data_IF_727716902913
#
_entry.id   IF_727716902913
#
_cell.length_a   1.000
_cell.length_b   1.000
_cell.length_c   1.000
_cell.angle_alpha   90.00
_cell.angle_beta   90.00
_cell.angle_gamma   90.00
#
_symmetry.space_group_name_H-M   'P 1'
#
loop_
_entity.id
_entity.type
_entity.pdbx_description
1 polymer ?
#
# COMPACT_ATOMS: atom_id res chain seq x y z
N UNK A 1 30.26 2.48 20.10
CA UNK A 1 28.81 3.31 20.50
C UNK A 1 28.30 3.67 19.24
N UNK A 2 27.59 3.05 18.10
CA UNK A 2 27.83 3.87 16.81
C UNK A 2 26.38 4.61 16.64
N UNK A 3 26.97 5.89 16.55
CA UNK A 3 25.96 6.51 15.92
C UNK A 3 25.43 6.71 14.71
N UNK A 4 24.84 5.58 14.86
CA UNK A 4 23.86 5.30 12.99
C UNK A 4 22.78 5.60 13.41
N UNK A 5 22.26 6.38 12.56
CA UNK A 5 20.95 7.70 12.31
C UNK A 5 20.77 8.67 11.47
N UNK A 6 22.05 9.09 11.20
CA UNK A 6 21.79 10.28 10.69
C UNK A 6 22.27 10.10 9.08
N UNK A 7 21.86 10.91 8.03
CA UNK A 7 22.27 11.35 6.64
C UNK A 7 23.38 12.25 6.66
N UNK A 8 24.49 11.39 6.03
CA UNK A 8 25.76 12.25 5.87
C UNK A 8 26.01 12.64 4.23
N UNK A 9 27.04 13.84 3.70
CA UNK A 9 26.91 14.01 2.67
C UNK A 9 28.03 12.85 2.47
N UNK A 10 27.61 12.47 0.80
CA UNK A 10 28.62 10.92 0.42
C UNK A 10 27.67 9.92 0.52
N UNK A 11 26.72 9.89 1.49
CA UNK A 11 25.58 8.60 1.51
C UNK A 11 24.90 8.67 -0.20
N UNK A 12 24.56 7.07 0.24
CA UNK A 12 24.16 6.28 -1.28
C UNK A 12 22.41 6.47 -1.23
N UNK A 13 21.71 6.89 -1.48
CA UNK A 13 20.09 6.81 -1.45
C UNK A 13 19.67 6.06 -2.52
N UNK A 14 18.96 4.71 -2.41
CA UNK A 14 18.33 3.99 -3.62
C UNK A 14 16.56 4.02 -3.49
N UNK A 15 16.08 4.50 -4.72
CA UNK A 15 14.72 4.47 -4.50
C UNK A 15 14.49 3.23 -4.43
N UNK A 16 13.30 3.27 -3.22
CA UNK A 16 12.66 1.73 -2.81
C UNK A 16 11.12 1.65 -2.69
N UNK A 17 10.38 0.44 -3.85
CA UNK A 17 9.43 0.20 -4.00
C UNK A 17 8.70 -0.17 -2.16
N UNK A 18 7.46 0.07 -1.74
CA UNK A 18 7.59 0.10 -0.22
C UNK A 18 6.31 -1.24 -0.30
N UNK A 19 6.72 -2.29 0.72
CA UNK A 19 5.09 -2.85 1.23
C UNK A 19 4.22 -2.30 2.32
N UNK A 20 3.04 -3.04 2.53
CA UNK A 20 2.59 -2.71 3.42
C UNK A 20 3.08 -2.55 4.79
N UNK A 21 3.47 -1.66 5.69
CA UNK A 21 3.63 -1.13 6.63
C UNK A 21 2.87 -2.03 8.17
N UNK A 22 3.14 -3.00 8.43
CA UNK A 22 2.46 -3.82 9.52
C UNK A 22 3.03 -4.64 10.63
N UNK A 23 2.64 -4.82 11.92
CA UNK A 23 3.42 -5.34 12.53
C UNK A 23 4.94 -4.69 13.05
N UNK A 24 4.95 -3.21 12.68
CA UNK A 24 6.21 -2.72 13.00
C UNK A 24 6.79 -3.43 11.87
N UNK A 25 6.63 -4.05 10.90
CA UNK A 25 8.01 -4.11 9.77
C UNK A 25 7.27 -3.60 8.64
N UNK A 26 8.22 -3.90 7.56
CA UNK A 26 8.33 -2.98 6.10
C UNK A 26 8.64 -4.01 5.36
N UNK A 27 8.91 -4.53 4.41
CA UNK A 27 9.59 -4.70 2.86
C UNK A 27 9.59 -3.55 1.98
N UNK A 28 11.14 -3.21 1.50
CA UNK A 28 11.71 -2.75 0.72
C UNK A 28 12.14 -3.62 -0.53
N UNK A 29 11.56 -2.98 -1.89
CA UNK A 29 11.90 -3.85 -2.80
C UNK A 29 13.58 -2.50 -3.65
N UNK A 30 14.53 -2.67 -3.71
CA UNK A 30 15.22 -1.69 -4.57
C UNK A 30 16.25 -2.50 -5.60
N UNK A 31 16.28 -1.97 -6.87
CA UNK A 31 17.15 -2.19 -8.03
C UNK A 31 18.74 -1.90 -7.82
N UNK A 32 19.89 -2.69 -7.41
CA UNK A 32 19.69 -4.05 -7.93
C UNK A 32 19.71 -5.08 -6.73
N UNK A 33 19.65 -4.41 -5.26
CA UNK A 33 19.38 -5.23 -4.15
C UNK A 33 17.76 -6.31 -3.91
N UNK A 34 17.04 -6.15 -4.67
CA UNK A 34 16.08 -7.39 -4.40
C UNK A 34 15.31 -6.81 -2.95
N UNK A 35 14.16 -8.03 -2.87
CA UNK A 35 13.79 -7.97 -1.41
C UNK A 35 14.14 -7.89 -0.14
N UNK A 36 14.07 -6.82 0.74
CA UNK A 36 14.33 -7.13 2.24
C UNK A 36 13.49 -6.35 2.67
N UNK A 37 13.50 -7.21 3.94
CA UNK A 37 12.61 -7.29 5.27
C UNK A 37 12.95 -6.39 6.10
N UNK A 38 12.19 -5.15 6.73
CA UNK A 38 12.75 -4.36 7.80
C UNK A 38 12.03 -4.21 9.28
N UNK A 39 12.66 -4.37 10.48
CA UNK A 39 12.05 -3.58 11.23
C UNK A 39 12.00 -1.80 11.05
N UNK A 40 10.97 -1.78 11.80
CA UNK A 40 10.31 -0.06 11.90
C UNK A 40 10.00 0.58 13.17
N UNK A 41 11.29 1.00 14.42
CA UNK A 41 10.74 1.23 15.51
C UNK A 41 9.66 2.13 15.13
N UNK A 42 9.25 3.15 14.92
CA UNK A 42 8.62 3.95 14.67
C UNK A 42 7.69 3.98 13.75
N UNK A 43 7.04 2.66 12.84
CA UNK A 43 6.15 2.23 12.58
C UNK A 43 5.16 3.32 12.34
N UNK A 44 4.98 3.63 13.51
CA UNK A 44 3.34 4.34 13.29
C UNK A 44 3.48 5.66 13.02
N UNK A 45 4.42 5.96 12.73
CA UNK A 45 4.82 7.55 11.86
C UNK A 45 4.88 7.08 10.19
N UNK A 46 4.96 5.62 9.59
CA UNK A 46 4.78 5.41 8.42
C UNK A 46 3.18 5.31 8.13
N UNK A 47 2.69 3.99 9.24
CA UNK A 47 1.08 3.45 9.23
C UNK A 47 0.48 4.63 9.12
N UNK A 48 0.49 5.98 9.52
CA UNK A 48 -0.45 7.47 9.62
C UNK A 48 -0.64 7.86 8.48
N UNK A 49 0.25 7.65 7.48
CA UNK A 49 0.68 8.12 6.34
C UNK A 49 0.29 7.25 4.93
N UNK A 50 0.55 6.31 5.04
CA UNK A 50 0.59 5.46 3.97
C UNK A 50 -0.56 4.58 3.39
N UNK A 51 -0.77 4.77 2.35
CA UNK A 51 -1.90 5.00 1.55
C UNK A 51 -2.67 6.34 1.20
N UNK A 52 -2.06 7.36 2.06
CA UNK A 52 -3.31 8.36 2.00
C UNK A 52 -3.08 9.16 1.10
N UNK A 53 -2.20 8.88 0.20
CA UNK A 53 -1.85 9.45 -1.34
C UNK A 53 -0.67 10.73 -0.79
N UNK A 54 0.09 11.27 0.07
CA UNK A 54 1.09 11.75 0.71
C UNK A 54 1.63 11.58 0.00
N UNK A 55 2.93 10.20 0.48
CA UNK A 55 3.56 9.62 0.30
C UNK A 55 4.39 9.94 -1.41
N UNK A 56 5.37 9.97 -1.79
CA UNK A 56 5.99 9.80 -3.22
C UNK A 56 5.65 8.77 -4.06
N UNK A 57 5.43 8.87 -5.00
CA UNK A 57 4.81 7.28 -5.85
C UNK A 57 5.59 7.60 -7.21
N UNK A 58 6.13 6.16 -7.43
CA UNK A 58 6.71 5.57 -8.66
C UNK A 58 5.70 4.80 -9.48
N UNK A 59 5.89 5.11 -11.13
CA UNK A 59 5.04 4.75 -11.96
C UNK A 59 5.43 3.51 -12.34
N UNK A 60 4.39 2.53 -11.97
CA UNK A 60 4.52 0.90 -11.74
C UNK A 60 4.24 0.37 -13.85
N UNK A 61 2.79 1.08 -13.66
CA UNK A 61 2.24 0.45 -15.06
C UNK A 61 1.51 1.65 -15.45
N UNK A 62 1.17 2.06 -16.64
CA UNK A 62 0.39 3.24 -17.31
C UNK A 62 -0.93 3.44 -16.15
N UNK A 63 -0.84 4.67 -15.62
CA UNK A 63 -2.01 5.66 -14.87
C UNK A 63 -1.82 4.21 -13.40
N UNK A 64 -1.08 3.81 -13.11
CA UNK A 64 -1.06 2.44 -11.66
C UNK A 64 0.31 3.03 -10.91
N UNK A 65 0.37 3.68 -9.83
CA UNK A 65 1.22 3.69 -9.53
C UNK A 65 1.67 3.55 -7.56
N UNK A 66 3.11 3.38 -7.57
CA UNK A 66 3.13 2.64 -5.90
C UNK A 66 3.74 3.51 -4.85
N UNK A 67 3.49 3.46 -4.16
CA UNK A 67 4.21 4.39 -3.13
C UNK A 67 6.02 4.31 -2.85
N UNK A 68 6.86 5.16 -3.09
CA UNK A 68 8.37 4.90 -3.12
C UNK A 68 9.20 5.57 -1.87
N UNK A 69 9.97 5.18 -1.39
CA UNK A 69 10.78 6.07 -0.47
C UNK A 69 12.30 5.74 -1.11
N UNK A 70 13.01 6.47 -0.58
CA UNK A 70 14.95 6.94 -0.63
C UNK A 70 15.59 6.04 0.28
N UNK A 71 16.23 5.30 -0.07
CA UNK A 71 16.60 3.83 1.44
C UNK A 71 17.91 4.47 1.08
N UNK A 72 18.70 4.80 2.29
CA UNK A 72 20.26 4.24 2.82
C UNK A 72 20.54 3.31 3.55
N UNK A 73 21.05 1.90 3.02
CA UNK A 73 20.88 0.68 3.83
C UNK A 73 22.33 0.66 4.72
N UNK A 74 23.45 1.61 4.06
CA UNK A 74 24.40 1.73 4.82
C UNK A 74 24.08 2.38 6.26
N UNK A 75 23.58 3.48 6.50
CA UNK A 75 22.78 4.14 7.48
C UNK A 75 21.55 3.73 8.52
N UNK A 76 20.93 3.25 7.79
CA UNK A 76 19.46 2.54 8.17
C UNK A 76 18.51 3.46 8.15
N UNK A 77 18.46 4.33 6.79
CA UNK A 77 17.47 5.80 6.99
C UNK A 77 16.38 5.36 5.92
N UNK A 78 15.32 5.41 6.03
CA UNK A 78 14.42 5.57 4.82
C UNK A 78 13.62 6.59 5.06
N UNK A 79 13.57 7.72 3.85
CA UNK A 79 13.23 9.10 3.64
C UNK A 79 12.02 8.99 2.40
N UNK A 80 11.24 9.56 3.20
CA UNK A 80 9.49 9.37 2.77
C UNK A 80 9.62 10.91 2.43
N UNK A 81 9.28 10.58 0.53
CA UNK A 81 9.60 12.04 0.57
C UNK A 81 8.15 12.57 -0.38
N UNK A 82 7.32 13.55 0.28
CA UNK A 82 5.86 13.94 -0.09
C UNK A 82 5.87 14.13 -1.22
N UNK A 83 4.53 13.99 -1.78
CA UNK A 83 3.83 13.87 -3.61
C UNK A 83 3.83 14.83 -4.03
N UNK A 84 3.30 16.05 -3.21
CA UNK A 84 2.98 17.33 -3.24
C UNK A 84 3.99 18.69 -2.56
N UNK A 85 4.74 19.59 -2.75
CA UNK A 85 5.12 20.76 -2.01
C UNK A 85 3.77 21.13 -1.22
N UNK A 86 4.85 21.39 0.12
CA UNK A 86 3.65 22.71 1.00
C UNK A 86 4.54 23.74 0.90
N UNK A 87 3.04 24.87 0.94
CA UNK A 87 3.16 26.22 1.20
C UNK A 87 3.83 26.91 2.32
N UNK A 88 4.94 27.34 2.04
CA UNK A 88 5.48 27.94 3.47
C UNK A 88 4.47 29.20 3.71
N UNK A 89 4.69 29.89 4.82
CA UNK A 89 4.53 31.28 5.20
C UNK A 89 4.88 32.43 4.11
N UNK A 90 5.75 32.54 3.68
CA UNK A 90 6.47 33.39 2.85
C UNK A 90 6.04 33.08 1.33
N UNK A 91 5.37 32.09 1.38
CA UNK A 91 4.68 31.45 -0.10
C UNK A 91 5.45 30.92 -0.75
N UNK A 92 6.83 30.56 -0.64
CA UNK A 92 7.49 29.13 -0.98
C UNK A 92 7.30 27.60 -1.50
N UNK A 93 7.63 27.27 -1.69
CA UNK A 93 7.09 25.68 -2.10
C UNK A 93 8.37 24.90 -1.04
N UNK A 94 8.03 24.35 -0.71
CA UNK A 94 9.04 22.83 -0.21
C UNK A 94 8.50 21.36 0.00
N UNK A 95 9.68 20.60 -0.38
CA UNK A 95 9.50 19.15 0.03
C UNK A 95 10.28 19.16 1.17
N UNK A 96 9.38 18.77 2.15
CA UNK A 96 9.80 18.38 3.78
C UNK A 96 10.06 16.58 4.08
N UNK A 97 10.90 15.79 3.43
CA UNK A 97 11.58 14.33 3.63
C UNK A 97 11.02 14.44 4.72
N UNK A 98 10.12 13.13 5.13
CA UNK A 98 10.55 12.47 6.55
C UNK A 98 11.47 11.38 6.77
N UNK A 99 12.12 11.34 7.67
CA UNK A 99 13.40 10.34 7.58
C UNK A 99 12.46 9.22 8.61
N UNK A 100 13.04 7.89 8.54
CA UNK A 100 12.62 6.87 9.58
C UNK A 100 13.80 6.33 9.53
N UNK A 101 14.07 5.37 11.25
CA UNK A 101 14.66 4.39 11.07
C UNK A 101 14.33 3.47 10.75
N UNK A 102 15.32 2.11 9.71
CA UNK A 102 14.63 1.18 9.71
C UNK A 102 16.22 0.11 9.98
N UNK A 103 15.92 -1.53 10.91
CA UNK A 103 17.01 -1.79 11.33
C UNK A 103 16.66 -3.23 10.44
N UNK A 104 17.28 -4.33 9.77
CA UNK A 104 17.17 -5.77 10.02
C UNK A 104 16.08 -6.09 10.63
N UNK A 105 15.22 -6.80 9.93
CA UNK A 105 14.11 -7.19 10.50
C UNK A 105 14.70 -8.84 11.43
N UNK A 106 14.35 -9.10 12.71
CA UNK A 106 14.80 -10.04 13.65
C UNK A 106 13.88 -11.11 14.21
N UNK A 107 12.68 -10.12 14.42
CA UNK A 107 11.57 -10.63 15.20
C UNK A 107 10.06 -10.89 14.38
N UNK A 108 9.12 -11.78 14.22
CA UNK A 108 8.43 -11.58 13.22
C UNK A 108 7.13 -10.98 14.32
N UNK A 109 6.07 -10.45 13.90
CA UNK A 109 4.58 -10.07 14.95
C UNK A 109 3.94 -11.33 15.00
N UNK A 110 3.01 -11.43 15.99
CA UNK A 110 2.28 -12.59 16.21
C UNK A 110 1.21 -12.06 15.43
N UNK A 111 0.82 -11.13 15.66
CA UNK A 111 -0.14 -10.66 14.42
C UNK A 111 0.11 -9.09 14.13
N UNK A 112 -0.81 -9.29 12.40
CA UNK A 112 -0.62 -8.05 11.72
C UNK A 112 -2.32 -7.78 10.97
N UNK A 113 -3.51 -8.32 11.65
CA UNK A 113 -4.39 -8.35 10.92
C UNK A 113 -4.84 -6.50 11.42
N UNK A 114 -5.27 -6.25 12.14
CA UNK A 114 -5.92 -5.05 12.68
C UNK A 114 -4.69 -3.91 11.75
N UNK A 115 -3.65 -4.01 11.86
CA UNK A 115 -2.86 -3.43 10.93
C UNK A 115 -2.78 -3.43 9.35
N UNK A 116 -3.25 -4.55 8.67
CA UNK A 116 -3.72 -4.25 7.43
C UNK A 116 -5.28 -3.76 7.65
N UNK A 117 -5.92 -4.33 7.94
CA UNK A 117 -7.10 -3.21 8.03
C UNK A 117 -7.18 -1.86 8.51
N UNK A 118 -6.81 -1.28 9.43
CA UNK A 118 -6.41 -0.46 9.66
C UNK A 118 -5.90 0.45 8.56
N UNK A 119 -4.82 -0.03 7.56
CA UNK A 119 -4.35 0.44 6.36
C UNK A 119 -5.41 0.25 5.31
N UNK A 120 -5.82 -0.75 5.01
CA UNK A 120 -7.24 -0.71 4.62
C UNK A 120 -8.26 0.40 4.20
N UNK A 121 -8.34 0.69 5.37
CA UNK A 121 -9.64 2.05 6.35
C UNK A 121 -9.38 2.95 5.53
N UNK A 122 -7.43 3.06 5.78
CA UNK A 122 -6.86 4.26 5.49
C UNK A 122 -6.92 4.67 3.56
N UNK A 123 -6.76 3.43 2.99
CA UNK A 123 -6.79 3.55 1.74
C UNK A 123 -8.05 3.72 0.93
N UNK A 124 -8.74 3.46 1.57
CA UNK A 124 -10.36 3.56 1.05
C UNK A 124 -11.05 4.73 1.56
N UNK A 125 -10.53 5.55 2.56
CA UNK A 125 -10.55 6.59 2.42
C UNK A 125 -10.08 7.86 1.88
N UNK A 126 -9.34 7.73 1.30
CA UNK A 126 -8.36 8.25 -0.14
C UNK A 126 -8.86 8.03 -1.07
N UNK A 127 -9.22 7.09 -1.14
CA UNK A 127 -10.23 6.84 -2.49
C UNK A 127 -11.43 7.31 -2.96
N UNK A 128 -12.14 7.49 -1.54
CA UNK A 128 -13.22 8.12 -1.56
C UNK A 128 -12.91 9.53 -1.89
N UNK A 129 -12.21 10.37 -1.44
CA UNK A 129 -11.98 11.37 -1.37
C UNK A 129 -11.10 12.47 -3.12
N UNK A 130 -10.20 11.30 -3.41
CA UNK A 130 -9.50 11.94 -4.66
C UNK A 130 -9.96 11.06 -5.67
N UNK A 131 -10.89 10.54 -6.02
CA UNK A 131 -11.12 9.67 -7.11
C UNK A 131 -10.98 8.62 -7.57
N UNK A 132 -8.98 8.33 -6.90
CA UNK A 132 -8.69 7.24 -6.92
C UNK A 132 -8.78 6.09 -7.08
N UNK A 133 -8.53 4.43 -7.69
CA UNK A 133 -8.80 2.97 -6.80
C UNK A 133 -7.49 3.10 -6.57
N UNK A 134 -7.86 2.08 -5.60
CA UNK A 134 -6.33 1.32 -5.33
C UNK A 134 -6.36 -0.70 -5.38
N UNK A 135 -5.01 -1.32 -5.35
CA UNK A 135 -5.66 -2.58 -5.37
C UNK A 135 -4.12 -2.98 -4.29
N UNK A 136 -4.11 -3.88 -3.62
CA UNK A 136 -3.82 -4.78 -2.58
C UNK A 136 -3.10 -5.99 -4.04
N UNK A 137 -1.34 -6.21 -4.05
CA UNK A 137 -1.18 -6.82 -5.19
C UNK A 137 0.50 -6.87 -4.30
N UNK A 138 0.60 -8.83 -5.08
CA UNK A 138 2.39 -9.05 -5.33
C UNK A 138 2.97 -7.37 -5.28
N UNK A 139 3.72 -7.39 -4.32
CA UNK A 139 4.84 -5.97 -4.24
C UNK A 139 6.47 -6.51 -4.98
N UNK A 140 7.13 -5.07 -5.27
CA UNK A 140 8.24 -5.53 -5.87
C UNK A 140 8.28 -4.82 -7.30
N UNK A 141 9.06 -4.38 -8.12
CA UNK A 141 9.73 -3.54 -9.26
C UNK A 141 8.37 -4.72 -10.51
N UNK A 142 9.10 -5.60 -10.10
CA UNK A 142 8.80 -6.69 -11.41
C UNK A 142 7.55 -7.77 -11.32
N UNK A 143 7.01 -7.28 -10.06
CA UNK A 143 5.95 -8.77 -9.89
C UNK A 143 4.71 -8.87 -10.29
N UNK A 144 3.98 -9.95 -10.31
CA UNK A 144 3.42 -10.02 -11.89
C UNK A 144 2.09 -9.27 -11.48
N UNK A 145 0.98 -9.40 -12.25
CA UNK A 145 -0.38 -8.65 -12.16
C UNK A 145 -1.09 -9.16 -11.18
N UNK A 146 -0.88 -10.17 -10.93
CA UNK A 146 -1.69 -11.44 -9.84
C UNK A 146 -0.97 -11.69 -9.10
N UNK A 147 -1.24 -12.14 -7.65
CA UNK A 147 -2.79 -11.96 -6.97
C UNK A 147 -2.91 -10.50 -6.85
N UNK A 148 -4.05 -9.89 -7.11
CA UNK A 148 -4.71 -8.23 -6.72
C UNK A 148 -6.04 -8.56 -6.16
N UNK A 149 -6.55 -7.68 -5.40
CA UNK A 149 -7.58 -6.96 -4.95
C UNK A 149 -8.08 -5.90 -4.98
N UNK A 150 -8.55 -5.10 -6.08
CA UNK A 150 -8.87 -4.00 -6.14
C UNK A 150 -9.93 -3.11 -5.17
N UNK A 151 -9.86 -2.39 -4.98
CA UNK A 151 -11.16 -1.12 -4.66
C UNK A 151 -11.19 -0.02 -5.70
N UNK A 152 -12.53 0.06 -5.97
CA UNK A 152 -13.18 1.48 -7.26
C UNK A 152 -14.52 1.51 -6.74
N UNK A 153 -14.46 3.04 -6.74
CA UNK A 153 -15.74 3.22 -6.75
C UNK A 153 -16.10 3.87 -8.78
N UNK A 154 -17.14 3.06 -8.64
CA UNK A 154 -17.97 3.79 -10.43
C UNK A 154 -18.82 4.39 -10.07
N UNK A 155 -19.18 5.15 -11.57
CA UNK A 155 -20.43 6.46 -10.93
C UNK A 155 -21.90 5.09 -11.58
N UNK A 156 -22.84 5.54 -10.83
CA UNK A 156 -23.73 4.83 -11.48
C UNK A 156 -25.33 5.85 -11.51
N UNK A 157 -26.36 5.59 -12.28
CA UNK A 157 -27.53 6.36 -12.35
C UNK A 157 -27.78 6.66 -10.93
N UNK A 158 -28.33 5.92 -9.85
CA UNK A 158 -28.48 6.49 -8.35
C UNK A 158 -27.43 6.66 -7.75
N UNK A 159 -26.29 7.10 -7.82
CA UNK A 159 -24.68 7.41 -7.49
C UNK A 159 -23.84 7.17 -7.61
N UNK A 160 -23.07 6.09 -6.79
CA UNK A 160 -22.02 5.48 -7.19
C UNK A 160 -21.63 3.47 -6.61
N UNK A 161 -21.23 2.91 -7.25
CA UNK A 161 -21.57 1.52 -6.77
C UNK A 161 -19.73 1.32 -5.57
N UNK A 162 -19.79 0.80 -4.93
CA UNK A 162 -18.52 0.51 -4.36
C UNK A 162 -18.44 -0.97 -5.27
N UNK A 163 -17.25 -1.10 -5.73
CA UNK A 163 -16.45 -2.54 -6.38
C UNK A 163 -15.22 -2.94 -5.66
N UNK A 164 -15.31 -4.23 -4.84
CA UNK A 164 -14.10 -5.31 -5.07
C UNK A 164 -13.99 -5.97 -5.69
N UNK A 165 -12.87 -6.21 -6.53
CA UNK A 165 -12.45 -6.95 -7.52
C UNK A 165 -11.30 -7.51 -7.12
N UNK A 166 -11.01 -8.98 -7.12
CA UNK A 166 -9.96 -10.04 -7.07
C UNK A 166 -9.72 -10.84 -8.23
N UNK A 167 -8.10 -10.99 -8.44
CA UNK A 167 -7.44 -12.38 -9.15
C UNK A 167 -6.54 -13.13 -8.15
N UNK A 168 -6.39 -14.31 -8.39
CA UNK A 168 -7.86 -15.33 -8.90
C UNK A 168 -9.02 -15.04 -7.67
N UNK A 169 -9.76 -15.93 -8.34
CA UNK A 169 -10.90 -16.44 -7.54
C UNK A 169 -10.57 -16.93 -6.10
N UNK A 170 -11.48 -16.50 -4.51
CA UNK A 170 -10.46 -16.55 -3.82
C UNK A 170 -11.38 -17.87 -3.35
N UNK A 171 -11.27 -19.14 -3.60
CA UNK A 171 -12.03 -20.30 -3.29
C UNK A 171 -11.83 -20.74 -1.98
N UNK A 172 -11.18 -20.55 -1.14
CA UNK A 172 -11.60 -20.80 -0.11
C UNK A 172 -12.25 -19.82 0.75
N UNK A 173 -12.77 -19.05 0.18
CA UNK A 173 -13.05 -17.75 1.54
C UNK A 173 -14.59 -17.66 1.15
N UNK A 174 -15.48 -18.51 2.38
CA UNK A 174 -16.76 -18.27 2.72
C UNK A 174 -17.42 -16.81 1.96
N UNK A 175 -16.59 -15.68 2.54
CA UNK A 175 -17.15 -14.45 2.02
C UNK A 175 -17.77 -14.40 0.45
N UNK A 176 -16.58 -15.03 -0.54
CA UNK A 176 -16.61 -14.51 -1.66
C UNK A 176 -16.82 -15.99 -2.24
N UNK A 177 -17.40 -17.15 -1.79
CA UNK A 177 -17.67 -18.28 -2.37
C UNK A 177 -19.21 -17.81 -3.22
N UNK A 178 -20.01 -17.46 -2.92
CA UNK A 178 -21.21 -17.01 -3.39
C UNK A 178 -20.97 -15.57 -4.77
N UNK A 179 -19.90 -15.89 -4.93
CA UNK A 179 -20.06 -14.50 -5.95
C UNK A 179 -18.78 -15.16 -7.12
N UNK A 180 -18.36 -16.72 -6.55
CA UNK A 180 -17.26 -17.16 -7.55
C UNK A 180 -18.10 -17.62 -8.75
N UNK A 181 -17.60 -17.48 -10.39
CA UNK A 181 -19.01 -17.91 -11.32
C UNK A 181 -17.65 -19.20 -12.07
N UNK A 182 -17.75 -20.40 -12.39
CA UNK A 182 -17.30 -21.27 -12.81
C UNK A 182 -16.52 -20.92 -13.80
N UNK A 183 -14.80 -20.68 -14.31
CA UNK A 183 -14.37 -20.66 -15.30
C UNK A 183 -14.33 -19.19 -15.78
N UNK A 184 -14.24 -17.90 -14.84
CA UNK A 184 -14.02 -17.25 -14.30
C UNK A 184 -12.65 -16.46 -13.93
N UNK A 185 -11.87 -15.62 -14.48
CA UNK A 185 -10.48 -15.78 -13.81
C UNK A 185 -10.71 -14.51 -12.65
N UNK A 186 -11.79 -13.56 -12.73
CA UNK A 186 -11.70 -12.57 -11.83
C UNK A 186 -12.79 -13.14 -10.75
N UNK A 187 -12.72 -12.42 -10.11
CA UNK A 187 -14.65 -12.06 -9.20
C UNK A 187 -14.83 -11.05 -8.40
N UNK A 188 -15.87 -10.33 -8.44
CA UNK A 188 -16.35 -9.41 -7.79
C UNK A 188 -17.49 -8.70 -7.15
N UNK A 189 -17.16 -8.44 -6.13
CA UNK A 189 -18.54 -7.67 -5.27
C UNK A 189 -18.81 -6.53 -5.33
N UNK A 190 -19.84 -5.85 -5.55
CA UNK A 190 -20.44 -4.52 -5.70
C UNK A 190 -21.72 -4.35 -5.07
N UNK A 191 -21.70 -2.97 -4.79
CA UNK A 191 -22.59 -2.69 -3.56
C UNK A 191 -22.55 -0.84 -3.90
N UNK A 192 -24.47 -0.49 -3.82
CA UNK A 192 -24.19 1.04 -3.67
C UNK A 192 -23.04 1.15 -2.51
N UNK A 193 -22.53 2.62 -3.17
CA UNK A 193 -21.23 3.34 -2.05
C UNK A 193 -21.93 4.07 -0.70
N UNK A 194 -22.63 3.05 0.09
CA UNK A 194 -23.29 3.43 1.54
C UNK A 194 -21.99 3.20 2.30
N UNK A 195 -22.08 4.07 3.82
CA UNK A 195 -21.54 4.14 4.97
C UNK A 195 -20.91 2.59 5.32
N UNK A 196 -22.22 1.41 5.17
CA UNK A 196 -22.34 0.43 5.52
C UNK A 196 -21.51 -0.31 4.99
N UNK A 197 -21.56 -0.19 3.58
CA UNK A 197 -20.94 -0.89 2.23
C UNK A 197 -19.30 -0.23 2.30
N UNK A 198 -18.96 0.65 2.77
CA UNK A 198 -17.92 1.26 2.67
C UNK A 198 -17.01 0.82 3.82
N UNK A 199 -17.98 0.51 4.96
CA UNK A 199 -17.22 -0.14 6.51
C UNK A 199 -16.70 -1.46 6.21
N UNK A 200 -17.94 -2.86 5.36
CA UNK A 200 -17.48 -3.88 5.42
C UNK A 200 -16.22 -3.66 4.40
N UNK A 201 -16.02 -2.75 3.03
CA UNK A 201 -14.73 -3.36 2.22
C UNK A 201 -13.43 -3.77 3.07
N UNK A 202 -13.35 -3.36 3.47
CA UNK A 202 -11.72 -3.83 4.38
C UNK A 202 -11.76 -5.27 4.88
N UNK A 203 -13.27 -5.81 5.56
CA UNK A 203 -12.84 -6.97 5.61
C UNK A 203 -13.23 -7.80 4.37
N UNK A 204 -14.01 -7.33 3.34
CA UNK A 204 -14.51 -8.33 2.28
C UNK A 204 -12.83 -8.48 1.16
N UNK A 205 -12.10 -7.22 1.06
CA UNK A 205 -10.71 -7.19 1.03
C UNK A 205 -9.64 -8.22 1.40
N UNK A 206 -9.56 -8.44 3.02
CA UNK A 206 -9.24 -8.97 3.55
C UNK A 206 -9.17 -11.04 3.72
N UNK A 207 -10.66 -10.92 3.42
CA UNK A 207 -11.21 -12.38 3.24
C UNK A 207 -10.61 -12.75 1.56
N UNK A 208 -10.13 -11.67 0.52
CA UNK A 208 -9.22 -12.60 -0.39
C UNK A 208 -8.24 -12.42 -0.12
N UNK A 209 -7.23 -11.46 0.55
CA UNK A 209 -6.08 -11.56 0.46
C UNK A 209 -5.39 -12.67 1.20
N UNK A 210 -5.91 -12.76 2.20
CA UNK A 210 -5.57 -14.26 3.20
C UNK A 210 -5.57 -15.61 2.34
N UNK A 211 -6.30 -15.90 1.34
CA UNK A 211 -6.17 -16.56 0.54
C UNK A 211 -5.06 -17.11 -0.02
N UNK A 212 -4.31 -16.29 -0.25
CA UNK A 212 -3.08 -16.09 -1.28
C UNK A 212 -1.78 -16.62 -0.63
N UNK A 213 -2.03 -16.81 0.80
CA UNK A 213 -0.95 -17.35 1.46
C UNK A 213 0.69 -16.52 1.12
N UNK A 214 0.18 -15.14 1.21
CA UNK A 214 1.23 -14.14 1.14
C UNK A 214 1.59 -13.89 2.42
N UNK A 215 2.89 -13.30 3.08
CA UNK A 215 2.73 -12.32 4.39
C UNK A 215 2.64 -10.95 3.79
N UNK A 216 1.78 -10.16 5.06
CA UNK A 216 1.36 -8.65 4.29
C UNK A 216 2.58 -7.67 3.91
N UNK A 217 3.65 -8.27 4.27
CA UNK A 217 5.01 -7.56 3.82
C UNK A 217 5.50 -7.97 2.73
N UNK A 218 4.51 -8.81 1.95
CA UNK A 218 5.15 -9.41 0.49
C UNK A 218 4.43 -8.55 -0.24
N UNK A 219 2.83 -7.79 0.33
CA UNK A 219 2.16 -6.83 -0.55
C UNK A 219 2.84 -5.39 -0.88
N UNK A 220 2.28 -4.93 -1.84
CA UNK A 220 2.10 -3.34 -2.04
C UNK A 220 0.77 -2.80 -1.90
N UNK A 221 0.33 -1.58 -2.12
CA UNK A 221 -0.40 -0.94 -2.62
C UNK A 221 0.04 0.08 -4.02
N UNK A 222 -0.92 -0.22 -4.76
CA UNK A 222 -0.90 0.60 -5.97
C UNK A 222 -2.20 0.90 -6.60
N UNK A 223 -2.26 2.60 -6.74
CA UNK A 223 -3.40 3.94 -6.93
C UNK A 223 -3.41 3.74 -7.94
N UNK A 224 -4.19 4.42 -8.64
CA UNK A 224 -4.40 4.25 -9.94
C UNK A 224 -5.95 5.26 -10.02
N UNK A 225 -6.09 5.72 -11.70
CA UNK A 225 -7.40 6.32 -11.88
C UNK A 225 -8.09 5.59 -12.77
N UNK A 226 -9.20 5.51 -12.81
CA UNK A 226 -10.65 4.92 -14.02
C UNK A 226 -9.63 5.54 -15.26
N UNK A 227 -9.77 4.98 -16.36
CA UNK A 227 -10.12 5.77 -17.50
C UNK A 227 -10.76 6.62 -18.21
N UNK A 228 -10.83 7.64 -18.47
CA UNK A 228 -12.00 8.38 -18.91
C UNK A 228 -13.02 7.99 -19.69
#
# INVERSE_FOLDING_TARGET
MNEGGALHPGDTLTTASLSLCVGGLLQTWTEPGGPRLWSVPEAQGLQSIQGTGVIGRSLRAPRRFRETALLSESTGTLLLQPRFPTRTEDGDLRFEAKALRVAPATELPTSTQDDVRALLVQSIKHCLSSGEFFAVERGGWNAPAEPFCLFILLPDDDGSISVIETAPPPDSSETWQPHIVAGQDRTSIGAPASATSIDAAPSIMMAAIETWGLAPWDLALTFGRPAP
#
